data_IF_284049705258
#
_entry.id   IF_284049705258
#
_cell.length_a   1.000
_cell.length_b   1.000
_cell.length_c   1.000
_cell.angle_alpha   90.00
_cell.angle_beta   90.00
_cell.angle_gamma   90.00
#
_symmetry.space_group_name_H-M   'P 1'
#
loop_
_entity.id
_entity.type
_entity.pdbx_description
1 polymer ?
#
# COMPACT_ATOMS: atom_id res chain seq x y z
N UNK A 1 -22.04 -25.01 99.13
CA UNK A 1 -22.97 -25.13 98.22
C UNK A 1 -22.76 -24.48 96.91
N UNK A 2 -22.08 -25.12 95.96
CA UNK A 2 -21.68 -24.46 94.38
C UNK A 2 -22.25 -24.47 93.42
N UNK A 3 -23.43 -23.83 92.87
CA UNK A 3 -24.32 -23.87 92.09
C UNK A 3 -23.80 -23.42 90.25
N UNK A 4 -23.85 -24.40 89.64
CA UNK A 4 -23.26 -24.97 88.37
C UNK A 4 -24.30 -24.47 87.06
N UNK A 5 -23.83 -23.18 86.82
CA UNK A 5 -24.67 -22.59 85.34
C UNK A 5 -24.42 -23.42 84.48
N UNK A 6 -25.07 -24.16 83.56
CA UNK A 6 -24.77 -25.19 82.09
C UNK A 6 -25.12 -23.67 81.14
N UNK A 7 -23.95 -23.17 80.31
CA UNK A 7 -24.07 -22.55 79.03
C UNK A 7 -24.81 -23.14 77.51
N UNK A 8 -26.14 -23.53 77.05
CA UNK A 8 -26.56 -24.12 76.02
C UNK A 8 -24.85 -23.34 75.09
N UNK A 9 -24.71 -24.94 74.06
CA UNK A 9 -23.40 -24.53 73.12
C UNK A 9 -24.61 -24.57 71.40
N UNK A 10 -24.35 -23.18 71.13
CA UNK A 10 -24.63 -22.93 69.82
C UNK A 10 -24.48 -24.18 68.56
N UNK A 11 -25.26 -24.82 68.05
CA UNK A 11 -24.82 -25.73 66.81
C UNK A 11 -24.86 -24.84 65.94
N UNK A 12 -23.28 -25.03 65.10
CA UNK A 12 -23.30 -24.29 64.06
C UNK A 12 -22.86 -24.80 62.84
N UNK A 13 -24.04 -24.98 62.20
CA UNK A 13 -24.45 -25.18 60.48
C UNK A 13 -23.11 -24.97 59.76
N UNK A 14 -22.54 -26.16 59.28
CA UNK A 14 -21.41 -26.15 58.33
C UNK A 14 -21.86 -25.97 57.16
N UNK A 15 -22.53 -24.82 56.36
CA UNK A 15 -22.73 -24.05 55.02
C UNK A 15 -21.60 -24.53 54.55
N UNK A 16 -21.33 -25.10 53.49
CA UNK A 16 -19.73 -25.64 52.66
C UNK A 16 -20.00 -24.81 51.18
N UNK A 17 -19.39 -23.13 51.67
CA UNK A 17 -19.66 -22.35 50.47
C UNK A 17 -18.68 -22.79 49.62
N UNK A 18 -19.05 -23.70 48.27
CA UNK A 18 -17.53 -23.99 47.32
C UNK A 18 -17.39 -22.54 46.45
N UNK A 19 -16.65 -21.66 46.72
CA UNK A 19 -16.32 -20.70 46.27
C UNK A 19 -15.30 -21.31 44.98
N UNK A 20 -16.23 -21.37 43.54
CA UNK A 20 -15.71 -21.36 42.19
C UNK A 20 -14.96 -20.09 42.20
N UNK A 21 -13.63 -20.47 41.95
CA UNK A 21 -12.57 -19.74 41.48
C UNK A 21 -12.36 -19.98 40.00
N UNK A 22 -13.19 -19.08 39.07
CA UNK A 22 -12.91 -18.83 37.90
C UNK A 22 -11.74 -18.07 37.66
N UNK A 23 -10.57 -18.90 37.39
CA UNK A 23 -9.10 -18.27 36.81
C UNK A 23 -9.06 -17.98 35.41
N UNK A 24 -9.88 -16.67 35.06
CA UNK A 24 -9.36 -16.58 34.08
C UNK A 24 -8.05 -16.14 33.50
N UNK A 25 -7.87 -17.35 32.43
CA UNK A 25 -6.80 -17.40 32.03
C UNK A 25 -6.65 -15.98 30.91
N UNK A 26 -5.79 -15.01 31.14
CA UNK A 26 -5.68 -14.11 30.53
C UNK A 26 -4.50 -14.83 29.58
N UNK A 27 -5.44 -15.06 28.35
CA UNK A 27 -4.11 -16.03 26.89
C UNK A 27 -3.97 -14.10 26.30
N UNK A 28 -2.99 -13.70 26.76
CA UNK A 28 -2.30 -12.60 26.06
C UNK A 28 -2.42 -12.60 25.00
N UNK A 29 -3.29 -11.67 23.82
CA UNK A 29 -3.30 -11.93 22.42
C UNK A 29 -1.39 -11.59 22.24
N UNK A 30 -0.82 -12.39 21.36
CA UNK A 30 0.50 -11.54 20.70
C UNK A 30 -0.55 -10.85 19.73
N UNK A 31 -0.25 -9.29 19.97
CA UNK A 31 -0.54 -8.64 18.58
C UNK A 31 0.70 -8.72 17.86
N UNK A 32 0.45 -9.81 17.01
CA UNK A 32 1.28 -9.48 15.70
C UNK A 32 0.94 -8.47 15.02
N UNK A 33 2.16 -7.87 14.98
CA UNK A 33 1.77 -6.44 14.57
C UNK A 33 1.57 -6.07 12.82
N UNK A 34 0.17 -6.20 12.62
CA UNK A 34 0.17 -6.73 11.46
C UNK A 34 1.56 -5.71 10.38
N UNK A 35 1.55 -6.02 9.25
CA UNK A 35 2.79 -5.59 8.29
C UNK A 35 2.11 -3.82 7.67
N UNK A 36 2.50 -3.56 7.45
CA UNK A 36 2.32 -1.94 6.38
C UNK A 36 1.41 -2.57 5.66
N UNK A 37 0.27 -1.35 5.18
CA UNK A 37 -0.71 -2.09 4.58
C UNK A 37 0.21 -1.66 2.65
N UNK A 38 -0.42 -2.59 1.88
CA UNK A 38 -0.01 -2.45 0.39
C UNK A 38 0.06 -0.98 -0.13
N UNK A 39 0.81 -0.47 -1.34
CA UNK A 39 1.00 0.83 -1.21
C UNK A 39 -0.16 0.90 -2.92
N UNK A 40 -1.14 1.29 -2.79
CA UNK A 40 -2.30 1.54 -3.96
C UNK A 40 -1.78 2.05 -5.10
N UNK A 41 -0.98 1.86 -6.12
CA UNK A 41 -0.61 2.51 -7.54
C UNK A 41 -2.12 3.37 -8.06
N UNK A 42 -3.44 2.50 -7.80
CA UNK A 42 -4.64 3.41 -8.95
C UNK A 42 -3.69 3.10 -10.09
N UNK A 43 -3.88 3.94 -11.37
CA UNK A 43 -4.17 4.13 -12.52
C UNK A 43 -2.60 3.77 -13.15
N UNK A 44 -1.35 4.09 -12.08
CA UNK A 44 -0.10 3.34 -12.38
C UNK A 44 0.25 1.97 -12.67
N UNK A 45 -0.79 1.16 -12.10
CA UNK A 45 -0.56 -0.43 -11.84
C UNK A 45 0.02 -0.89 -12.93
N UNK A 46 -0.92 -0.78 -14.25
CA UNK A 46 -0.41 -1.35 -15.03
C UNK A 46 0.83 -1.07 -16.09
N UNK A 47 1.37 0.04 -15.91
CA UNK A 47 2.73 0.40 -16.11
C UNK A 47 4.21 -0.09 -15.64
N UNK A 48 4.37 -0.91 -16.45
CA UNK A 48 6.32 -1.24 -16.63
C UNK A 48 6.99 -0.11 -15.73
N UNK A 49 6.95 1.13 -17.09
CA UNK A 49 7.73 2.13 -16.84
C UNK A 49 7.14 3.49 -17.31
N UNK A 50 7.14 4.22 -16.25
CA UNK A 50 6.30 5.54 -15.80
C UNK A 50 7.25 6.26 -16.05
N UNK A 51 7.72 7.66 -16.69
CA UNK A 51 8.54 8.46 -16.86
C UNK A 51 8.20 9.79 -16.71
N UNK A 52 9.03 11.20 -16.20
CA UNK A 52 8.65 12.46 -16.10
C UNK A 52 9.22 13.06 -17.16
N UNK A 53 10.05 13.79 -16.81
CA UNK A 53 11.07 14.53 -18.06
C UNK A 53 12.75 14.24 -18.08
N UNK A 54 13.10 14.60 -19.06
CA UNK A 54 12.92 14.98 -20.47
C UNK A 54 12.44 13.51 -21.44
N UNK A 55 12.41 12.35 -20.46
CA UNK A 55 12.37 11.04 -22.18
C UNK A 55 12.19 10.07 -21.61
N UNK A 56 11.85 8.36 -21.88
CA UNK A 56 12.15 7.40 -21.86
C UNK A 56 13.33 7.63 -22.98
N UNK A 57 13.91 6.61 -22.39
CA UNK A 57 15.32 6.29 -23.69
C UNK A 57 15.74 4.57 -22.91
N UNK A 58 15.96 3.89 -24.11
CA UNK A 58 16.43 2.72 -23.99
C UNK A 58 17.57 2.95 -24.98
N UNK A 59 18.47 1.60 -24.80
CA UNK A 59 19.67 1.43 -25.61
C UNK A 59 19.31 -0.08 -26.05
N UNK A 60 19.44 -1.03 -26.88
CA UNK A 60 19.72 -2.40 -27.29
C UNK A 60 17.67 -3.08 -26.93
N UNK A 61 17.62 -4.30 -27.06
CA UNK A 61 16.48 -5.30 -27.04
C UNK A 61 15.92 -5.00 -25.66
N UNK A 62 16.24 -4.18 -25.46
CA UNK A 62 14.87 -4.22 -23.64
C UNK A 62 13.70 -4.72 -23.72
N UNK A 63 12.79 -5.53 -23.19
CA UNK A 63 11.90 -6.16 -23.09
C UNK A 63 10.90 -5.68 -21.90
N UNK A 64 9.28 -5.19 -22.24
CA UNK A 64 8.85 -5.00 -20.72
C UNK A 64 7.20 -5.51 -21.13
N UNK A 65 7.00 -6.31 -20.06
CA UNK A 65 5.56 -6.60 -19.77
C UNK A 65 4.26 -5.04 -19.14
N UNK A 66 3.63 -4.80 -19.64
CA UNK A 66 3.09 -3.65 -19.56
C UNK A 66 3.21 -2.26 -20.10
N UNK A 67 2.51 -1.70 -19.65
CA UNK A 67 2.46 -0.33 -20.32
C UNK A 67 3.49 0.56 -20.22
N UNK A 68 4.10 1.53 -20.96
CA UNK A 68 5.17 2.31 -21.10
C UNK A 68 4.54 3.50 -21.20
N UNK A 69 4.80 4.88 -20.02
CA UNK A 69 4.25 5.62 -19.94
C UNK A 69 4.94 7.09 -19.66
N UNK A 70 4.90 8.25 -20.48
CA UNK A 70 5.52 9.66 -20.23
C UNK A 70 4.96 11.46 -19.76
N UNK A 71 4.76 11.54 -19.29
CA UNK A 71 4.05 12.85 -18.86
C UNK A 71 4.68 13.61 -18.08
N UNK A 72 4.89 14.86 -18.11
CA UNK A 72 4.46 15.60 -19.28
C UNK A 72 4.94 15.67 -20.61
N UNK A 73 6.48 15.39 -20.89
CA UNK A 73 7.09 15.00 -21.49
C UNK A 73 6.62 13.62 -22.62
N UNK A 74 6.54 14.25 -23.96
CA UNK A 74 6.59 12.80 -24.91
C UNK A 74 7.24 11.86 -25.24
N UNK A 75 8.79 12.34 -25.21
CA UNK A 75 9.80 11.64 -25.91
C UNK A 75 9.75 10.27 -25.75
N UNK A 76 9.58 9.13 -26.48
CA UNK A 76 10.15 8.35 -26.13
C UNK A 76 10.94 7.57 -27.14
N UNK A 77 12.59 6.61 -27.02
CA UNK A 77 13.07 6.28 -28.00
C UNK A 77 13.99 5.19 -27.64
N UNK A 78 14.55 4.28 -28.93
CA UNK A 78 14.58 2.88 -28.34
C UNK A 78 14.03 1.81 -28.50
N UNK A 79 12.60 2.53 -29.21
CA UNK A 79 11.28 1.55 -29.29
C UNK A 79 11.06 1.43 -30.63
N UNK A 80 11.05 0.71 -31.77
CA UNK A 80 12.76 -0.14 -31.60
C UNK A 80 14.30 0.07 -31.41
N UNK A 81 14.90 -0.66 -30.95
CA UNK A 81 14.76 -2.40 -30.76
C UNK A 81 13.89 -2.92 -29.87
N UNK A 82 13.84 -1.57 -28.73
CA UNK A 82 13.09 -2.37 -27.30
C UNK A 82 11.72 -2.39 -27.66
N UNK A 83 11.14 -3.63 -27.15
CA UNK A 83 9.59 -3.70 -27.12
C UNK A 83 8.92 -3.65 -26.38
N UNK A 84 7.58 -3.65 -26.49
CA UNK A 84 6.80 -3.03 -24.96
C UNK A 84 5.32 -3.98 -25.73
N UNK A 85 4.72 -5.00 -24.48
CA UNK A 85 3.90 -5.43 -24.49
C UNK A 85 2.45 -5.05 -24.37
N UNK A 86 2.32 -3.95 -24.19
CA UNK A 86 1.23 -3.41 -23.34
C UNK A 86 1.34 -1.93 -24.30
N UNK A 87 0.87 -0.73 -23.70
CA UNK A 87 0.27 0.11 -24.90
C UNK A 87 1.78 1.40 -24.52
N UNK A 88 2.00 2.44 -25.29
CA UNK A 88 2.87 3.70 -24.87
C UNK A 88 2.04 4.18 -24.97
N UNK A 89 1.88 4.85 -23.95
CA UNK A 89 1.18 6.44 -23.32
C UNK A 89 2.07 7.65 -23.60
N UNK A 90 2.52 8.69 -24.56
CA UNK A 90 2.95 9.63 -24.60
C UNK A 90 2.35 10.51 -24.51
N UNK A 91 2.51 11.90 -23.29
CA UNK A 91 1.55 12.89 -22.92
C UNK A 91 0.44 12.53 -23.74
N UNK A 92 -0.17 11.54 -23.13
CA UNK A 92 -1.46 11.80 -23.44
C UNK A 92 -2.71 11.48 -21.77
N UNK A 93 -3.48 11.64 -21.80
CA UNK A 93 -4.72 11.68 -20.24
C UNK A 93 -4.42 10.56 -19.36
N UNK A 94 -3.98 8.91 -20.00
CA UNK A 94 -3.99 8.14 -19.64
C UNK A 94 -2.24 8.36 -18.17
N UNK A 95 -1.35 8.33 -19.22
CA UNK A 95 -0.03 8.56 -18.61
C UNK A 95 0.21 9.85 -17.51
N UNK A 96 -1.32 10.93 -17.86
CA UNK A 96 -1.08 12.03 -16.77
C UNK A 96 -1.36 11.51 -15.98
N UNK A 97 -2.73 10.75 -15.50
CA UNK A 97 -3.51 10.11 -14.94
C UNK A 97 -2.65 8.91 -13.88
N UNK A 98 -2.09 8.30 -14.43
CA UNK A 98 -0.73 7.48 -13.75
C UNK A 98 -0.03 7.94 -13.15
N UNK A 99 0.67 9.49 -13.63
CA UNK A 99 1.60 10.26 -13.11
C UNK A 99 1.16 11.16 -11.63
N UNK A 100 -0.43 11.48 -11.88
CA UNK A 100 -1.27 11.91 -10.21
C UNK A 100 -1.14 11.04 -9.26
N UNK A 101 -1.47 9.68 -9.98
CA UNK A 101 -1.92 8.17 -8.76
C UNK A 101 -0.25 8.05 -8.78
N UNK A 102 0.54 7.65 -9.07
CA UNK A 102 2.16 7.36 -8.64
C UNK A 102 2.31 8.74 -7.82
N UNK A 103 2.33 9.43 -7.89
CA UNK A 103 2.06 11.34 -6.80
C UNK A 103 1.46 10.83 -5.45
N UNK A 104 0.43 10.20 -5.04
CA UNK A 104 -0.23 9.96 -4.19
C UNK A 104 0.58 8.67 -3.50
N UNK A 105 0.90 7.61 -4.45
CA UNK A 105 1.54 5.97 -4.11
C UNK A 105 2.70 6.62 -3.18
N UNK A 106 3.97 7.29 -3.86
CA UNK A 106 4.71 7.88 -3.12
C UNK A 106 4.68 8.78 -2.19
N UNK A 107 3.42 9.37 -2.10
CA UNK A 107 3.51 10.09 -0.90
C UNK A 107 2.52 8.97 1.14
N UNK A 108 1.83 7.88 0.34
CA UNK A 108 1.66 7.00 1.23
C UNK A 108 3.00 6.16 1.80
N UNK A 109 3.66 5.76 0.75
CA UNK A 109 4.90 5.34 1.29
C UNK A 109 6.05 5.79 2.09
N UNK A 110 6.07 7.19 1.72
CA UNK A 110 6.74 7.98 2.35
C UNK A 110 6.06 8.27 3.91
N UNK A 111 5.24 8.08 4.26
CA UNK A 111 4.47 8.45 5.02
C UNK A 111 4.14 7.12 6.43
N UNK A 112 4.24 5.89 5.71
CA UNK A 112 4.61 4.85 6.66
C UNK A 112 5.50 4.73 7.86
N UNK A 113 5.05 4.69 9.09
CA UNK A 113 6.07 4.18 10.11
C UNK A 113 6.85 3.58 9.99
N UNK A 114 8.45 3.94 10.09
CA UNK A 114 9.37 3.05 9.98
C UNK A 114 9.07 1.84 11.27
N UNK A 115 10.12 0.48 10.54
CA UNK A 115 9.71 -0.50 11.70
C UNK A 115 11.38 -0.77 11.64
N UNK A 116 12.76 -0.46 11.18
CA UNK A 116 14.18 -0.30 11.22
C UNK A 116 14.67 0.20 10.28
N UNK A 117 16.28 0.76 10.70
CA UNK A 117 16.73 1.90 10.18
C UNK A 117 18.03 0.99 9.13
N UNK A 118 18.09 0.65 7.91
CA UNK A 118 19.10 0.10 7.14
C UNK A 118 19.86 0.90 5.70
N UNK A 119 20.70 1.39 5.54
CA UNK A 119 21.34 1.74 5.30
C UNK A 119 21.79 1.07 3.97
N UNK A 120 22.46 -0.05 4.44
CA UNK A 120 23.10 -1.40 3.69
C UNK A 120 22.39 -2.33 3.33
N UNK A 121 21.73 -3.09 2.04
CA UNK A 121 20.93 -4.23 2.22
C UNK A 121 21.06 -5.49 2.28
N UNK A 122 22.22 -5.80 1.25
CA UNK A 122 23.22 -7.18 0.76
C UNK A 122 23.38 -7.53 2.46
N UNK A 123 23.15 -9.05 1.96
CA UNK A 123 23.22 -10.20 3.01
C UNK A 123 21.88 -10.36 4.22
N UNK A 124 21.29 -9.44 3.92
CA UNK A 124 20.00 -9.51 5.18
C UNK A 124 18.83 -10.22 4.59
N UNK A 125 18.41 -10.66 5.47
CA UNK A 125 17.10 -11.22 5.49
C UNK A 125 15.98 -10.73 6.15
N UNK A 126 15.12 -9.82 5.48
CA UNK A 126 14.25 -9.17 6.02
C UNK A 126 12.84 -9.71 6.01
N UNK A 127 11.96 -9.62 6.89
CA UNK A 127 10.15 -9.96 7.10
C UNK A 127 9.97 -9.02 6.64
N UNK A 128 8.54 -8.55 6.29
CA UNK A 128 7.24 -7.68 6.18
C UNK A 128 7.35 -6.27 7.18
N UNK A 129 7.70 -5.18 6.68
CA UNK A 129 8.02 -4.06 7.06
C UNK A 129 8.29 -2.77 6.54
N UNK A 130 8.52 -1.46 7.65
CA UNK A 130 9.02 -0.58 6.39
C UNK A 130 10.66 -0.73 6.88
N UNK A 131 11.44 -0.24 6.12
CA UNK A 131 12.95 0.23 6.50
C UNK A 131 12.85 1.21 5.61
N UNK A 132 14.34 2.18 6.62
CA UNK A 132 14.79 3.48 6.13
C UNK A 132 16.25 3.34 6.16
N UNK A 133 16.30 4.58 5.26
CA UNK A 133 18.22 4.14 4.79
C UNK A 133 18.83 4.84 6.05
N UNK A 134 18.21 5.72 6.63
CA UNK A 134 18.48 6.25 8.09
C UNK A 134 19.33 7.83 7.66
N UNK A 135 18.91 8.18 6.41
CA UNK A 135 19.61 9.42 6.21
C UNK A 135 20.68 9.58 4.85
N UNK A 136 20.87 7.67 4.61
CA UNK A 136 21.75 7.83 3.77
C UNK A 136 21.68 7.35 2.23
N UNK A 137 22.52 6.73 1.20
CA UNK A 137 21.99 5.93 0.34
C UNK A 137 21.38 5.02 0.33
N UNK A 138 20.62 4.06 -0.11
CA UNK A 138 20.04 3.37 -0.08
C UNK A 138 21.14 2.02 -1.07
N UNK A 139 22.06 1.09 -0.08
CA UNK A 139 22.60 0.59 -1.25
C UNK A 139 22.20 -1.12 -1.07
N UNK A 140 22.36 -1.63 -2.38
CA UNK A 140 22.40 -2.76 -2.39
C UNK A 140 23.48 -3.82 -3.02
N UNK A 141 24.23 -3.86 -2.07
CA UNK A 141 25.27 -5.15 -2.88
C UNK A 141 25.30 -6.48 -2.37
N UNK A 142 25.40 -7.09 -3.51
CA UNK A 142 25.04 -8.76 -3.43
C UNK A 142 23.58 -9.07 -2.79
N UNK A 143 23.18 -10.02 -1.91
CA UNK A 143 21.73 -10.67 -1.74
C UNK A 143 21.14 -9.71 -0.56
N UNK A 144 19.94 -9.06 -0.96
CA UNK A 144 18.85 -9.01 0.06
C UNK A 144 17.73 -10.19 -0.45
N UNK A 145 17.75 -11.04 1.01
CA UNK A 145 16.08 -11.81 0.77
C UNK A 145 14.91 -11.36 1.66
N UNK A 146 13.84 -11.49 0.95
CA UNK A 146 12.69 -10.74 1.72
C UNK A 146 11.94 -12.48 1.88
N UNK A 147 11.63 -12.54 3.32
CA UNK A 147 11.05 -14.03 4.16
C UNK A 147 9.44 -13.52 4.22
N UNK A 148 8.92 -14.08 3.24
CA UNK A 148 7.11 -14.04 3.59
C UNK A 148 6.67 -14.27 4.97
N UNK A 149 7.87 -15.00 5.70
CA UNK A 149 7.12 -16.40 6.50
C UNK A 149 5.95 -16.97 6.39
N UNK A 150 5.52 -17.42 4.64
CA UNK A 150 4.33 -18.10 4.75
C UNK A 150 3.07 -16.81 4.67
N UNK A 151 3.13 -16.15 4.75
CA UNK A 151 2.12 -15.26 4.36
C UNK A 151 2.28 -14.29 3.34
N UNK A 152 1.47 -14.34 2.26
CA UNK A 152 1.90 -13.70 0.69
C UNK A 152 0.71 -12.09 0.93
N UNK A 153 0.13 -12.28 1.69
CA UNK A 153 0.02 -10.69 2.35
C UNK A 153 1.01 -9.83 2.76
N UNK A 154 2.33 -10.33 3.04
CA UNK A 154 3.70 -9.62 3.55
C UNK A 154 3.71 -7.91 2.60
N UNK A 155 4.21 -7.37 2.92
CA UNK A 155 4.58 -5.81 1.94
C UNK A 155 6.04 -5.55 2.83
N UNK A 156 6.55 -5.03 2.02
CA UNK A 156 7.92 -4.26 2.48
C UNK A 156 7.97 -3.01 1.42
N UNK A 157 8.30 -1.98 2.37
CA UNK A 157 8.37 -0.42 1.80
C UNK A 157 9.99 0.41 2.23
N UNK A 158 10.53 0.18 0.92
CA UNK A 158 11.67 0.76 1.64
C UNK A 158 11.98 2.04 1.45
N UNK A 159 12.58 2.59 2.20
CA UNK A 159 12.40 4.36 2.02
C UNK A 159 13.72 5.24 2.03
N UNK A 160 14.36 5.21 0.81
CA UNK A 160 15.52 6.09 0.76
C UNK A 160 15.40 7.17 1.26
N UNK A 161 16.07 8.02 1.91
CA UNK A 161 16.37 9.18 2.15
C UNK A 161 17.08 10.03 0.76
N UNK A 162 17.70 9.59 0.04
CA UNK A 162 18.58 9.98 -0.74
C UNK A 162 18.22 8.95 -1.66
N UNK A 163 19.12 8.58 -2.60
CA UNK A 163 19.30 7.79 -3.56
C UNK A 163 18.96 5.64 -3.12
N UNK A 164 18.91 5.38 -4.21
CA UNK A 164 18.61 4.04 -4.26
C UNK A 164 20.30 3.28 -5.77
N UNK A 165 20.60 2.47 -5.02
CA UNK A 165 21.66 1.97 -5.96
C UNK A 165 22.06 0.63 -4.96
N UNK A 166 21.99 0.23 -6.40
CA UNK A 166 22.40 -1.26 -6.27
C UNK A 166 23.59 -1.57 -6.90
N UNK A 167 24.74 -2.25 -6.75
CA UNK A 167 25.61 -2.51 -7.21
C UNK A 167 25.71 -3.79 -8.44
N UNK A 168 26.17 -4.05 -8.99
CA UNK A 168 26.34 -5.05 -10.26
C UNK A 168 26.32 -6.56 -9.93
N UNK A 169 24.89 -7.25 -10.77
CA UNK A 169 24.58 -8.92 -10.57
C UNK A 169 23.99 -9.00 -8.86
N UNK A 170 23.63 -7.57 -7.89
CA UNK A 170 22.78 -7.62 -6.87
C UNK A 170 21.42 -8.34 -7.02
N UNK A 171 20.77 -8.93 -6.16
CA UNK A 171 19.60 -9.74 -6.44
C UNK A 171 18.79 -9.60 -4.93
N UNK A 172 17.44 -9.31 -5.55
CA UNK A 172 16.60 -9.42 -4.47
C UNK A 172 15.81 -10.65 -4.80
N UNK A 173 15.81 -11.18 -3.63
CA UNK A 173 15.43 -13.20 -3.48
C UNK A 173 14.46 -12.59 -2.64
N UNK A 174 13.53 -13.60 -2.54
CA UNK A 174 11.67 -14.21 -2.11
C UNK A 174 11.88 -15.15 -1.60
N UNK A 175 11.18 -15.23 -0.60
CA UNK A 175 11.35 -17.00 -0.19
C UNK A 175 9.85 -16.82 0.99
N UNK A 176 9.66 -18.18 1.21
CA UNK A 176 8.26 -18.09 1.88
C UNK A 176 7.02 -17.28 1.77
N UNK A 177 6.49 -17.44 0.45
CA UNK A 177 5.60 -16.95 0.06
C UNK A 177 5.74 -15.26 0.00
N UNK A 178 6.75 -14.73 -0.01
CA UNK A 178 6.91 -13.31 -0.25
C UNK A 178 6.55 -13.14 -1.88
N UNK A 179 5.89 -11.85 -2.10
CA UNK A 179 5.33 -11.77 -3.62
C UNK A 179 5.66 -10.47 -4.17
N UNK A 180 6.15 -10.55 -5.11
CA UNK A 180 7.32 -8.86 -6.01
C UNK A 180 5.90 -7.65 -5.81
N UNK A 181 4.83 -8.35 -5.94
CA UNK A 181 3.91 -7.41 -5.72
C UNK A 181 3.56 -6.44 -4.59
N UNK A 182 3.91 -6.63 -3.42
CA UNK A 182 3.80 -6.37 -1.85
C UNK A 182 5.52 -5.53 -1.68
N UNK A 183 6.30 -5.34 -2.86
CA UNK A 183 7.45 -4.72 -2.77
C UNK A 183 7.77 -3.11 -2.93
N UNK A 184 7.95 -2.04 -2.27
CA UNK A 184 7.66 -0.70 -2.71
C UNK A 184 8.86 -0.25 -2.27
N UNK A 185 9.88 0.47 -3.58
CA UNK A 185 10.58 1.35 -2.94
C UNK A 185 10.70 3.00 -3.08
N UNK A 186 10.68 3.54 -2.20
CA UNK A 186 9.95 4.97 -1.89
C UNK A 186 11.49 5.75 -1.80
N UNK A 187 12.31 6.35 -2.78
CA UNK A 187 13.27 6.99 -3.34
C UNK A 187 13.00 8.34 -3.87
N UNK A 188 13.33 9.11 -2.30
CA UNK A 188 13.57 11.04 -2.86
C UNK A 188 14.49 11.60 -3.76
N UNK A 189 15.44 11.04 -4.17
CA UNK A 189 16.38 11.01 -5.37
C UNK A 189 16.08 10.36 -6.43
N UNK A 190 16.78 9.90 -7.07
CA UNK A 190 17.68 8.76 -8.40
C UNK A 190 17.66 6.96 -7.91
N UNK A 191 17.26 6.41 -8.32
CA UNK A 191 17.84 5.02 -8.47
C UNK A 191 18.55 4.29 -9.38
N UNK A 192 19.36 3.68 -9.11
CA UNK A 192 20.45 2.90 -10.09
C UNK A 192 20.43 2.08 -10.13
N UNK A 193 20.19 1.08 -11.03
CA UNK A 193 20.06 -0.47 -10.76
C UNK A 193 21.80 -0.86 -11.92
N UNK A 194 22.27 -1.44 -11.04
CA UNK A 194 23.93 -2.08 -11.50
C UNK A 194 23.79 -3.11 -12.29
N UNK A 195 24.51 -3.12 -13.37
CA UNK A 195 24.41 -4.15 -14.85
C UNK A 195 24.00 -5.66 -14.32
N UNK A 196 23.63 -6.18 -14.69
CA UNK A 196 23.26 -7.65 -14.66
C UNK A 196 22.39 -8.26 -13.05
N UNK A 197 22.03 -6.92 -12.52
CA UNK A 197 21.31 -7.11 -11.48
C UNK A 197 19.76 -8.13 -11.67
N UNK A 198 19.08 -8.81 -10.50
CA UNK A 198 17.83 -9.09 -10.71
C UNK A 198 17.10 -8.37 -9.34
N UNK A 199 16.52 -7.70 -9.86
CA UNK A 199 15.39 -6.76 -9.43
C UNK A 199 13.92 -6.75 -8.88
N UNK A 200 13.48 -6.75 -7.62
CA UNK A 200 11.92 -7.03 -7.23
C UNK A 200 11.40 -5.74 -7.03
N UNK A 201 10.06 -5.72 -7.08
CA UNK A 201 9.43 -4.27 -6.33
C UNK A 201 9.07 -3.35 -7.71
N UNK A 202 8.26 -2.48 -7.00
CA UNK A 202 7.91 -1.27 -7.85
C UNK A 202 9.30 -0.26 -7.02
N UNK A 203 9.60 0.37 -8.14
CA UNK A 203 10.46 1.82 -8.05
C UNK A 203 9.48 2.87 -8.12
N UNK A 204 9.43 3.88 -7.25
CA UNK A 204 8.92 4.90 -7.19
C UNK A 204 10.09 6.31 -6.78
N UNK A 205 10.80 6.71 -7.75
CA UNK A 205 11.95 7.39 -7.85
C UNK A 205 10.71 8.75 -8.06
N UNK A 206 11.35 9.98 -7.22
CA UNK A 206 11.15 11.54 -6.95
C UNK A 206 11.82 11.96 -8.25
N UNK A 207 13.34 11.75 -8.69
CA UNK A 207 13.40 12.13 -9.79
C UNK A 207 14.10 11.16 -10.90
N UNK A 208 15.29 9.83 -11.15
CA UNK A 208 15.20 9.49 -12.28
C UNK A 208 15.24 8.00 -12.26
N UNK A 209 15.17 7.31 -12.74
CA UNK A 209 15.57 5.82 -13.11
C UNK A 209 16.49 5.26 -13.92
N UNK A 210 17.66 4.78 -13.47
CA UNK A 210 18.67 4.47 -14.23
C UNK A 210 18.95 2.76 -14.11
N UNK A 211 18.23 2.01 -15.57
CA UNK A 211 18.80 0.75 -15.52
C UNK A 211 19.88 0.45 -15.86
N UNK A 212 21.22 -0.03 -15.59
CA UNK A 212 22.22 -0.63 -16.50
C UNK A 212 22.10 -1.93 -17.08
N UNK A 213 23.26 -2.07 -17.98
CA UNK A 213 23.22 -3.28 -18.70
C UNK A 213 22.43 -4.45 -18.51
N UNK A 214 21.53 -4.76 -18.91
CA UNK A 214 21.03 -6.83 -18.65
C UNK A 214 20.50 -6.32 -17.52
N UNK A 215 19.60 -5.29 -16.69
CA UNK A 215 19.20 -5.89 -15.85
C UNK A 215 17.42 -6.32 -15.77
N UNK A 216 17.23 -7.71 -15.07
CA UNK A 216 16.12 -8.28 -15.02
C UNK A 216 15.28 -7.99 -13.78
N UNK A 217 14.02 -7.35 -13.83
CA UNK A 217 13.36 -6.82 -13.19
C UNK A 217 11.99 -7.33 -12.86
N UNK A 218 11.09 -7.55 -11.93
CA UNK A 218 10.20 -8.13 -11.73
C UNK A 218 9.12 -7.29 -10.88
N UNK A 219 8.02 -6.08 -12.07
CA UNK A 219 8.14 -5.05 -10.76
C UNK A 219 7.98 -3.52 -11.76
N UNK A 220 8.32 -2.18 -11.27
CA UNK A 220 7.85 -1.58 -12.26
C UNK A 220 8.94 -0.38 -12.27
N UNK A 221 9.26 0.44 -12.78
CA UNK A 221 10.05 1.47 -12.60
C UNK A 221 9.59 2.73 -13.34
N UNK A 222 8.82 3.26 -11.76
CA UNK A 222 8.12 4.33 -12.02
C UNK A 222 8.99 5.92 -11.84
N UNK A 223 9.16 7.05 -12.42
CA UNK A 223 9.83 7.73 -12.08
C UNK A 223 8.65 9.00 -11.78
N UNK A 224 8.65 9.49 -10.99
CA UNK A 224 7.61 11.21 -10.51
C UNK A 224 7.99 11.86 -11.34
N UNK A 225 9.70 12.73 -11.36
CA UNK A 225 9.59 14.04 -12.14
C UNK A 225 10.55 13.98 -13.45
N UNK A 226 11.62 13.08 -13.02
CA UNK A 226 12.86 12.55 -14.11
C UNK A 226 12.78 11.49 -14.97
N UNK A 227 13.63 10.99 -15.87
CA UNK A 227 13.80 10.05 -17.17
C UNK A 227 13.53 9.12 -16.43
N UNK A 228 13.43 7.68 -17.21
CA UNK A 228 13.79 6.21 -17.21
C UNK A 228 14.79 6.09 -18.24
N UNK A 229 16.44 5.46 -17.78
CA UNK A 229 16.83 5.04 -19.34
C UNK A 229 17.22 3.49 -18.56
N UNK A 230 16.97 3.11 -19.89
CA UNK A 230 16.76 1.25 -20.05
C UNK A 230 17.99 0.88 -20.99
N UNK A 231 18.56 0.07 -20.65
CA UNK A 231 19.59 -0.98 -21.32
C UNK A 231 19.88 -2.22 -21.50
N UNK A 232 19.09 -2.89 -22.66
CA UNK A 232 18.94 -4.25 -22.90
C UNK A 232 18.32 -4.70 -21.66
N UNK A 233 17.02 -4.72 -21.04
CA UNK A 233 16.52 -4.65 -20.09
C UNK A 233 15.28 -5.94 -19.68
N UNK A 234 14.93 -6.38 -19.07
CA UNK A 234 13.85 -7.18 -18.65
C UNK A 234 13.37 -6.62 -17.68
N UNK A 235 11.73 -6.10 -18.14
CA UNK A 235 11.23 -5.36 -17.03
C UNK A 235 9.37 -6.37 -17.29
N UNK A 236 9.44 -7.33 -16.08
CA UNK A 236 8.61 -7.83 -15.72
C UNK A 236 6.96 -7.20 -14.46
N UNK A 237 5.61 -7.29 -15.14
CA UNK A 237 4.97 -6.84 -14.26
C UNK A 237 3.68 -7.75 -14.36
N UNK A 238 3.89 -8.64 -15.53
CA UNK A 238 2.75 -10.19 -15.51
C UNK A 238 2.17 -10.55 -13.76
N UNK A 239 3.20 -10.70 -12.90
CA UNK A 239 2.61 -10.98 -11.45
C UNK A 239 1.96 -10.31 -10.62
N UNK A 240 1.90 -8.73 -11.09
CA UNK A 240 1.42 -8.28 -10.17
C UNK A 240 0.07 -7.44 -11.16
N UNK A 241 0.12 -8.18 -12.33
CA UNK A 241 -1.22 -6.94 -12.74
C UNK A 241 -2.28 -7.50 -11.94
N UNK A 242 -3.07 -6.79 -12.03
CA UNK A 242 -4.73 -6.73 -11.72
C UNK A 242 -5.61 -8.11 -12.52
N UNK A 243 -6.16 -8.77 -11.49
CA UNK A 243 -6.62 -9.94 -12.43
C UNK A 243 -8.01 -9.06 -12.88
N UNK A 244 -8.10 -9.96 -14.58
CA UNK A 244 -8.83 -9.07 -15.31
C UNK A 244 -10.41 -9.52 -14.24
N UNK A 245 -10.79 -7.63 -13.95
CA UNK A 245 -11.65 -7.86 -13.58
C UNK A 245 -12.91 -8.52 -14.32
N UNK A 246 -13.62 -9.47 -13.83
CA UNK A 246 -14.71 -10.22 -14.81
C UNK A 246 -15.72 -9.25 -15.29
N UNK A 247 -16.51 -9.31 -16.79
CA UNK A 247 -17.27 -8.08 -16.76
C UNK A 247 -18.02 -8.51 -15.75
N UNK A 248 -18.58 -7.16 -15.61
CA UNK A 248 -19.87 -6.80 -14.84
C UNK A 248 -21.01 -7.07 -15.82
N UNK A 249 -22.01 -8.04 -15.20
CA UNK A 249 -22.86 -8.94 -15.69
C UNK A 249 -23.57 -7.80 -15.77
N UNK A 250 -23.85 -7.40 -17.51
CA UNK A 250 -24.98 -6.26 -17.92
C UNK A 250 -26.30 -6.16 -17.53
N UNK A 251 -26.82 -5.65 -16.63
CA UNK A 251 -28.28 -5.85 -16.00
C UNK A 251 -28.79 -6.33 -17.35
N UNK A 252 -29.43 -7.28 -17.41
CA UNK A 252 -30.59 -7.65 -18.29
C UNK A 252 -31.73 -6.58 -17.85
N UNK A 253 -31.78 -6.00 -19.49
CA UNK A 253 -33.22 -5.06 -19.23
C UNK A 253 -34.17 -6.05 -19.22
N UNK A 254 -34.30 -7.17 -18.99
CA UNK A 254 -35.49 -8.22 -18.95
C UNK A 254 -36.22 -7.71 -17.74
N UNK A 255 -35.78 -7.17 -16.16
CA UNK A 255 -36.27 -6.89 -15.12
C UNK A 255 -36.96 -5.68 -14.92
N UNK A 256 -37.61 -4.99 -16.17
CA UNK A 256 -38.54 -4.23 -15.61
C UNK A 256 -39.65 -4.96 -15.44
N UNK A 257 -39.84 -5.80 -14.48
CA UNK A 257 -41.70 -6.42 -14.49
C UNK A 257 -41.73 -5.40 -13.17
N UNK A 258 -43.01 -4.84 -13.65
CA UNK A 258 -43.76 -3.42 -12.48
C UNK A 258 -44.03 -4.41 -11.65
N UNK A 259 -43.06 -4.24 -10.32
CA UNK A 259 -43.80 -4.85 -9.26
C UNK A 259 -44.45 -3.29 -8.27
N UNK A 260 -45.37 -2.47 -8.71
CA UNK A 260 -46.38 -1.58 -8.11
C UNK A 260 -46.58 -2.34 -6.48
N UNK A 261 -45.96 -2.09 -5.47
CA UNK A 261 -46.14 -1.87 -4.53
C UNK A 261 -45.57 -1.10 -3.53
N UNK A 262 -45.37 0.05 -3.54
CA UNK A 262 -45.18 0.95 -2.46
C UNK A 262 -45.61 0.91 -1.07
N UNK A 263 -45.21 0.22 -0.35
CA UNK A 263 -45.70 0.23 1.44
C UNK A 263 -44.59 1.45 1.69
N UNK A 264 -44.66 2.54 1.71
CA UNK A 264 -43.90 3.55 1.77
C UNK A 264 -43.59 3.57 3.73
N UNK A 265 -42.63 2.75 4.06
CA UNK A 265 -42.46 2.87 5.78
C UNK A 265 -42.36 4.51 6.31
N UNK A 266 -43.52 4.56 6.90
CA UNK A 266 -43.38 6.31 7.14
C UNK A 266 -42.38 6.35 8.73
N UNK A 267 -41.75 5.62 9.39
CA UNK A 267 -41.10 5.68 10.12
C UNK A 267 -39.56 6.46 9.10
N UNK A 268 -39.26 6.79 8.44
CA UNK A 268 -38.14 7.11 7.52
C UNK A 268 -38.23 8.44 7.10
N UNK A 269 -39.71 8.65 6.85
CA UNK A 269 -40.10 10.29 6.77
C UNK A 269 -40.22 11.60 7.85
N UNK A 270 -40.59 10.40 8.75
CA UNK A 270 -40.47 11.42 10.09
C UNK A 270 -39.07 11.78 10.62
N UNK A 271 -37.96 10.62 10.50
CA UNK A 271 -37.27 11.01 10.84
C UNK A 271 -35.84 12.02 10.09
N UNK A 272 -36.74 11.95 9.32
CA UNK A 272 -35.58 13.05 8.34
C UNK A 272 -36.41 14.38 8.53
N UNK A 273 -37.71 14.30 8.50
CA UNK A 273 -38.11 15.86 8.65
C UNK A 273 -37.39 16.37 10.23
N UNK A 274 -37.63 15.45 11.39
CA UNK A 274 -37.10 16.08 12.48
C UNK A 274 -35.54 16.36 12.67
N UNK A 275 -34.65 15.42 11.80
CA UNK A 275 -33.40 16.37 11.47
C UNK A 275 -33.27 17.52 10.69
N UNK A 276 -34.53 17.80 9.37
CA UNK A 276 -33.96 18.79 9.11
C UNK A 276 -34.94 19.99 9.99
N UNK A 277 -35.62 20.17 10.60
CA UNK A 277 -36.12 20.92 11.41
C UNK A 277 -35.51 21.01 12.53
N UNK A 278 -34.30 20.64 12.96
CA UNK A 278 -33.27 20.48 14.01
C UNK A 278 -32.08 21.61 13.70
N UNK A 279 -31.82 21.51 12.34
CA UNK A 279 -30.85 22.12 11.47
C UNK A 279 -31.48 23.44 11.42
N UNK A 280 -32.67 23.54 11.10
CA UNK A 280 -32.93 24.90 10.83
C UNK A 280 -33.43 25.63 11.82
N UNK A 281 -33.59 25.22 12.78
CA UNK A 281 -33.50 25.72 14.18
C UNK A 281 -32.26 26.50 14.99
N UNK A 282 -31.28 25.26 14.69
CA UNK A 282 -30.17 25.81 15.23
C UNK A 282 -29.44 27.11 14.39
N UNK A 283 -29.46 26.66 12.96
CA UNK A 283 -28.72 28.19 11.94
C UNK A 283 -30.09 29.38 12.57
N UNK A 284 -31.17 29.67 12.82
CA UNK A 284 -31.99 30.82 13.52
C UNK A 284 -31.38 31.25 14.75
N UNK A 285 -30.98 30.54 15.37
CA UNK A 285 -30.47 31.08 16.88
C UNK A 285 -29.14 31.41 16.51
N UNK A 286 -28.26 30.92 15.49
CA UNK A 286 -26.88 31.72 15.54
C UNK A 286 -27.17 33.21 14.67
N UNK A 287 -27.79 33.26 13.88
CA UNK A 287 -28.46 34.39 12.92
C UNK A 287 -28.49 35.31 14.33
N UNK A 288 -29.72 35.29 15.39
CA UNK A 288 -30.01 35.88 16.00
C UNK A 288 -28.85 36.80 17.34
N UNK A 289 -27.28 35.52 17.17
CA UNK A 289 -26.68 36.12 18.34
C UNK A 289 -25.49 37.02 17.41
N UNK A 290 -25.89 36.91 16.43
CA UNK A 290 -24.19 37.85 15.27
C UNK A 290 -25.50 39.38 15.20
N UNK A 291 -26.75 39.53 15.26
CA UNK A 291 -27.58 40.70 14.98
C UNK A 291 -27.08 41.54 16.76
N UNK A 292 -27.49 40.58 17.47
CA UNK A 292 -27.11 41.34 19.05
C UNK A 292 -25.73 42.02 19.63
N UNK A 293 -24.24 41.68 18.56
CA UNK A 293 -23.50 41.77 18.75
C UNK A 293 -22.75 43.07 18.18
N UNK A 294 -24.07 43.85 17.53
CA UNK A 294 -23.44 44.59 16.58
C UNK A 294 -24.34 46.22 17.04
N UNK A 295 -24.96 46.14 18.02
CA UNK A 295 -25.02 47.26 18.54
C UNK A 295 -24.42 47.90 19.79
#
# INVERSE_FOLDING_TARGET
>A
MKMRIRSPRPKLSAGMAVTLAIGMLAVGQIAIAAGPPPVGLGSAAPFAVLAGTPAVTNTGPTTTTGDLGISPAAAVTGFPPGTVSGTIHAADAVALQAKIDLATAYTVAAALPVTANHGTLGGLTLVGGVYNAGGVTLDLTGTLTLDGQNDPSSVWVFQATSDLITASSSTVALINGASACNVFWQVTSSATLGSGSTFVGTIMALTSITMQDSVTMTGRALARNGQVTLINDSIDTSTCAPAPSAPTPIPSVTDVAMSGSERGNPLGIVLFALVLTAILAALATANVRTAHRRR
#
